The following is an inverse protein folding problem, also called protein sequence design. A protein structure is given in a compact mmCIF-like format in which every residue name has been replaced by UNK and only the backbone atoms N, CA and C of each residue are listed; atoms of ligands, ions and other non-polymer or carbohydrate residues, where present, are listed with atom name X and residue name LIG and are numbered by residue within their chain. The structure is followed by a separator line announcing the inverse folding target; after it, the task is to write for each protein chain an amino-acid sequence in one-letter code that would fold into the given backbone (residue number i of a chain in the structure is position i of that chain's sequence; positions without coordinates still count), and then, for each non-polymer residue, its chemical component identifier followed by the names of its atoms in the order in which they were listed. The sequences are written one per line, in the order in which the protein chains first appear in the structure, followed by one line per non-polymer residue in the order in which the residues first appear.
data_IF_504638913031
#
_entry.id   IF_504638913031
#
_cell.length_a   1.000
_cell.length_b   1.000
_cell.length_c   1.000
_cell.angle_alpha   90.00
_cell.angle_beta   90.00
_cell.angle_gamma   90.00
#
_symmetry.space_group_name_H-M   'P 1'
#
loop_
_entity.id
_entity.type
_entity.pdbx_description
1 polymer ?
#
# COMPACT_ATOMS: atom_id res chain seq x y z
N UNK A 1 6.33 -1.76 18.48
CA UNK A 1 6.09 -3.35 18.02
C UNK A 1 7.23 -3.65 17.05
N UNK A 2 7.55 -3.02 15.58
CA UNK A 2 8.37 -3.20 15.41
C UNK A 2 9.93 -2.84 15.50
N UNK A 3 10.19 -2.30 16.34
CA UNK A 3 11.63 -2.42 17.39
C UNK A 3 11.51 -3.68 17.97
N UNK A 4 10.69 -4.31 18.51
CA UNK A 4 10.41 -5.33 19.51
C UNK A 4 10.80 -6.78 18.79
N UNK A 5 10.13 -6.79 17.46
CA UNK A 5 10.16 -7.80 16.59
C UNK A 5 11.44 -7.67 15.89
N UNK A 6 12.49 -6.48 15.84
CA UNK A 6 13.48 -6.80 15.17
C UNK A 6 14.79 -6.48 16.37
N UNK A 7 14.65 -6.89 17.33
CA UNK A 7 15.47 -6.77 18.40
C UNK A 7 15.94 -5.46 18.68
N UNK A 8 15.16 -4.54 18.79
CA UNK A 8 15.53 -3.28 18.89
C UNK A 8 16.14 -2.60 17.60
N UNK A 9 16.98 -2.75 16.42
CA UNK A 9 17.64 -2.78 15.19
C UNK A 9 16.80 -2.24 13.90
N UNK A 10 15.14 -1.85 13.89
CA UNK A 10 13.88 -1.75 13.02
C UNK A 10 14.28 -2.31 11.89
N UNK A 11 13.45 -2.21 10.87
CA UNK A 11 13.49 -2.72 9.62
C UNK A 11 14.04 -2.65 8.44
N UNK A 12 14.50 -3.41 7.86
CA UNK A 12 15.28 -3.51 6.86
C UNK A 12 14.66 -2.18 5.45
N UNK A 13 13.69 -2.61 5.16
CA UNK A 13 12.50 -1.61 4.21
C UNK A 13 11.12 -1.41 5.05
N UNK A 14 10.69 -0.48 4.99
CA UNK A 14 9.44 0.22 5.36
C UNK A 14 8.54 0.73 4.02
N UNK A 15 7.76 -0.13 3.47
CA UNK A 15 6.59 0.08 2.08
C UNK A 15 5.36 1.21 2.55
N UNK A 16 4.94 2.59 2.42
CA UNK A 16 3.96 2.97 2.45
C UNK A 16 3.22 3.08 1.63
N UNK A 17 2.11 2.39 1.67
CA UNK A 17 0.84 2.37 0.80
C UNK A 17 -0.20 3.40 0.81
N UNK A 18 -0.84 3.59 2.12
CA UNK A 18 -1.73 4.58 3.22
C UNK A 18 -1.52 5.74 1.80
N UNK A 19 -2.68 6.12 1.78
CA UNK A 19 -3.14 7.38 0.68
C UNK A 19 -4.00 8.28 1.95
N UNK A 20 -3.59 9.49 1.49
CA UNK A 20 -3.38 10.84 2.13
C UNK A 20 -3.53 10.58 3.68
N UNK A 21 -3.20 10.19 4.75
CA UNK A 21 -2.31 9.85 5.62
C UNK A 21 -0.81 10.49 5.51
N UNK A 22 -0.38 11.61 6.26
CA UNK A 22 1.10 11.73 6.58
C UNK A 22 1.86 11.01 7.50
N UNK A 23 1.06 11.07 8.78
CA UNK A 23 2.05 10.14 10.02
C UNK A 23 2.34 9.12 9.64
N UNK A 24 2.18 8.29 8.49
CA UNK A 24 2.74 7.00 8.72
C UNK A 24 4.51 7.29 7.82
N UNK A 25 4.38 8.11 7.22
CA UNK A 25 5.75 8.59 6.41
C UNK A 25 6.70 9.36 7.58
N UNK A 26 6.04 9.67 8.70
CA UNK A 26 6.90 10.39 10.03
C UNK A 26 7.23 9.08 10.60
N UNK A 27 6.76 7.78 10.89
CA UNK A 27 6.08 6.66 11.47
C UNK A 27 7.56 5.89 10.92
N UNK A 28 8.00 5.84 9.60
CA UNK A 28 8.29 5.10 8.62
C UNK A 28 9.54 5.68 8.93
N UNK A 29 10.44 6.78 9.31
CA UNK A 29 11.57 7.19 9.91
C UNK A 29 12.39 6.46 10.95
N UNK A 30 10.94 6.44 11.87
CA UNK A 30 10.96 6.01 13.36
C UNK A 30 11.67 4.40 13.19
N UNK A 31 10.58 3.76 12.60
CA UNK A 31 10.96 2.05 12.04
C UNK A 31 11.91 1.65 11.66
N UNK A 32 12.20 2.33 10.56
CA UNK A 32 13.15 1.82 9.55
C UNK A 32 14.91 1.64 10.35
N UNK A 33 15.32 0.91 10.54
CA UNK A 33 17.14 0.51 10.45
C UNK A 33 18.00 1.68 9.79
N UNK A 34 18.90 1.94 10.63
CA UNK A 34 19.93 2.91 10.05
C UNK A 34 20.73 2.11 8.36
N UNK A 35 20.91 3.00 7.59
CA UNK A 35 21.13 2.09 6.49
C UNK A 35 20.14 1.69 5.71
N UNK A 36 18.34 1.44 6.03
CA UNK A 36 17.55 0.91 5.14
C UNK A 36 16.89 1.78 4.23
N UNK A 37 15.54 1.00 3.95
CA UNK A 37 15.20 1.64 2.78
C UNK A 37 13.68 2.34 3.19
N UNK A 38 13.34 3.52 3.01
CA UNK A 38 11.82 3.49 2.86
C UNK A 38 11.14 4.13 1.32
N UNK A 39 9.77 3.29 1.38
CA UNK A 39 9.46 2.96 -0.10
C UNK A 39 8.12 3.96 -0.17
N UNK A 40 7.59 5.11 -0.71
CA UNK A 40 6.59 5.56 -0.60
C UNK A 40 5.88 5.50 -1.91
N UNK A 41 4.88 4.70 -1.20
CA UNK A 41 3.83 4.28 -2.87
C UNK A 41 2.67 5.18 -2.68
N UNK A 42 2.19 5.75 -1.47
CA UNK A 42 0.44 6.21 -1.16
C UNK A 42 0.97 7.55 -1.67
N UNK A 43 -0.06 8.17 -2.10
CA UNK A 43 -0.23 9.58 -2.39
C UNK A 43 -0.69 10.51 -1.42
N UNK A 44 -0.43 11.65 -1.20
CA UNK A 44 -0.16 12.11 0.18
C UNK A 44 -1.36 13.48 -0.05
N UNK A 45 -1.76 13.36 -1.69
CA UNK A 45 -2.65 14.38 -2.14
C UNK A 45 -2.20 15.88 -2.07
N UNK A 46 -0.32 15.68 -1.84
CA UNK A 46 0.18 17.48 -2.28
C UNK A 46 0.19 18.05 -0.34
N UNK A 47 -0.48 17.23 0.29
CA UNK A 47 -0.24 17.32 1.95
C UNK A 47 1.44 17.60 2.39
N UNK A 48 1.65 18.46 3.36
CA UNK A 48 2.95 18.55 3.78
C UNK A 48 2.83 17.49 5.23
N UNK A 49 3.82 17.19 5.10
CA UNK A 49 4.39 15.83 6.42
C UNK A 49 4.97 16.41 7.52
N UNK A 50 3.92 17.17 8.34
CA UNK A 50 4.47 18.05 9.72
C UNK A 50 5.25 17.05 10.61
N UNK A 51 6.40 17.65 11.03
CA UNK A 51 6.90 16.96 12.12
C UNK A 51 8.09 15.77 11.66
N UNK A 52 8.65 16.05 9.86
CA UNK A 52 9.10 15.46 9.30
C UNK A 52 10.45 15.88 9.43
N UNK A 53 11.38 15.13 10.16
CA UNK A 53 12.99 15.41 11.00
C UNK A 53 13.67 14.79 10.03
N UNK A 54 14.06 15.72 9.10
CA UNK A 54 15.05 15.34 7.75
C UNK A 54 16.37 14.89 8.54
N UNK A 55 17.17 15.43 9.28
CA UNK A 55 17.79 15.02 9.97
C UNK A 55 18.35 13.59 10.70
N UNK A 56 17.43 12.84 10.94
CA UNK A 56 16.79 11.82 10.63
C UNK A 56 17.20 10.40 9.58
N UNK A 57 17.32 11.05 7.88
CA UNK A 57 17.63 10.25 6.79
C UNK A 57 19.15 10.75 7.04
N UNK A 58 19.84 11.90 7.45
CA UNK A 58 21.68 11.82 7.54
C UNK A 58 21.73 11.15 8.33
N UNK A 59 21.15 10.95 9.55
CA UNK A 59 21.75 10.53 10.78
C UNK A 59 21.81 8.77 10.73
N UNK A 60 20.97 8.55 9.89
CA UNK A 60 20.65 6.99 10.13
C UNK A 60 20.89 6.46 8.43
N UNK A 61 21.56 7.19 7.82
CA UNK A 61 22.07 6.79 6.01
C UNK A 61 20.59 6.30 5.27
N UNK A 62 19.48 6.98 5.54
CA UNK A 62 18.38 6.25 5.15
C UNK A 62 18.18 6.18 3.36
N UNK A 63 17.74 5.55 2.87
CA UNK A 63 17.34 5.75 1.52
C UNK A 63 15.95 5.70 1.55
N UNK A 64 15.11 6.91 0.84
CA UNK A 64 13.74 7.36 0.53
C UNK A 64 13.63 6.63 -1.01
N UNK A 65 12.72 6.03 -1.46
CA UNK A 65 11.94 5.27 -2.85
C UNK A 65 10.69 6.41 -2.91
N UNK A 66 10.64 7.17 -4.18
CA UNK A 66 8.94 6.84 -4.78
C UNK A 66 8.81 5.92 -5.25
N UNK A 67 7.42 5.07 -5.63
CA UNK A 67 7.01 4.01 -6.51
C UNK A 67 5.64 4.86 -6.68
N UNK A 68 5.59 5.16 -8.03
CA UNK A 68 4.03 5.73 -8.33
C UNK A 68 3.68 4.51 -10.00
N UNK A 69 2.13 4.54 -9.95
CA UNK A 69 1.77 4.22 -11.07
C UNK A 69 2.13 2.32 -11.22
N UNK A 70 1.70 1.93 -12.40
CA UNK A 70 1.46 0.62 -13.16
C UNK A 70 2.73 0.68 -13.89
N UNK A 71 3.69 0.10 -14.53
CA UNK A 71 4.63 -0.07 -15.73
C UNK A 71 3.92 -1.67 -16.62
N UNK A 72 3.73 -1.29 -17.60
CA UNK A 72 3.60 -2.84 -18.06
C UNK A 72 4.67 -3.76 -17.99
N UNK A 73 5.67 -3.51 -17.65
CA UNK A 73 6.88 -4.60 -17.06
C UNK A 73 6.43 -5.09 -15.87
N UNK A 74 5.51 -4.52 -14.69
CA UNK A 74 5.06 -4.48 -13.49
C UNK A 74 3.94 -5.41 -13.54
N UNK A 75 3.03 -5.13 -14.69
CA UNK A 75 1.72 -5.61 -15.78
C UNK A 75 2.14 -7.67 -15.49
N UNK A 76 3.20 -7.68 -16.07
CA UNK A 76 3.78 -8.67 -16.62
C UNK A 76 4.15 -9.92 -15.85
N UNK A 77 5.16 -9.02 -14.95
CA UNK A 77 5.41 -9.60 -13.42
C UNK A 77 4.11 -10.10 -11.83
N UNK A 78 3.37 -9.09 -12.72
CA UNK A 78 2.11 -9.73 -11.85
C UNK A 78 1.33 -10.52 -11.85
N UNK A 79 1.05 -10.97 -13.53
CA UNK A 79 0.76 -12.10 -14.12
C UNK A 79 1.58 -13.47 -14.00
N UNK A 80 2.57 -13.10 -14.13
CA UNK A 80 3.79 -14.77 -13.40
C UNK A 80 3.32 -14.70 -12.39
N UNK A 81 3.79 -14.06 -11.36
CA UNK A 81 3.49 -14.18 -9.81
C UNK A 81 2.28 -14.76 -9.38
N UNK A 82 0.85 -14.37 -10.02
CA UNK A 82 -0.51 -15.09 -10.10
C UNK A 82 -0.50 -16.35 -10.55
N UNK A 83 0.49 -16.83 -11.95
CA UNK A 83 0.06 -18.05 -12.76
C UNK A 83 1.27 -19.08 -11.94
N UNK A 84 2.35 -18.46 -11.37
CA UNK A 84 3.02 -19.59 -10.07
C UNK A 84 2.79 -20.09 -9.12
N UNK A 85 0.94 -19.65 -8.29
CA UNK A 85 0.97 -20.18 -7.67
C UNK A 85 0.94 -20.09 -6.37
N UNK A 86 2.45 -19.34 -6.46
CA UNK A 86 3.27 -18.69 -4.99
C UNK A 86 2.58 -18.74 -3.81
N UNK A 87 2.14 -17.40 -4.22
CA UNK A 87 0.87 -16.57 -3.46
C UNK A 87 -1.11 -16.82 -3.87
N UNK A 88 -0.95 -17.07 -2.76
CA UNK A 88 -2.76 -17.27 -3.00
C UNK A 88 -3.56 -15.58 -2.46
N UNK A 89 -4.19 -15.36 -3.67
CA UNK A 89 -5.24 -14.45 -3.88
C UNK A 89 -6.56 -14.12 -3.71
N UNK A 90 -6.97 -15.66 -3.48
CA UNK A 90 -8.41 -15.49 -3.31
C UNK A 90 -9.09 -14.92 -2.02
N UNK A 91 -8.20 -14.21 -1.22
CA UNK A 91 -8.82 -13.54 -0.03
C UNK A 91 -8.83 -11.79 -0.29
N UNK A 92 -8.18 -11.64 -1.52
CA UNK A 92 -8.19 -10.63 -2.13
C UNK A 92 -9.38 -9.91 -2.92
N UNK A 93 -9.76 -11.02 -3.47
CA UNK A 93 -11.13 -11.03 -4.22
C UNK A 93 -12.51 -11.25 -3.23
N UNK A 94 -13.07 -10.22 -3.26
CA UNK A 94 -14.23 -9.75 -2.00
C UNK A 94 -15.87 -10.24 -3.01
N UNK A 95 -15.55 -9.23 -3.42
CA UNK A 95 -17.27 -8.73 -4.32
C UNK A 95 -17.34 -9.12 -5.58
N UNK A 96 -18.11 -9.48 -6.40
CA UNK A 96 -18.38 -9.64 -7.83
C UNK A 96 -19.87 -8.81 -8.01
N UNK A 97 -19.99 -7.89 -8.62
CA UNK A 97 -21.38 -7.09 -8.85
C UNK A 97 -21.96 -7.17 -10.63
N UNK A 98 -23.12 -7.47 -11.00
CA UNK A 98 -23.49 -7.47 -12.08
C UNK A 98 -23.05 -6.18 -13.10
N UNK A 99 -22.81 -5.90 -13.99
CA UNK A 99 -22.42 -4.70 -14.66
C UNK A 99 -23.47 -4.01 -14.58
N UNK A 100 -25.15 -3.87 -14.05
CA UNK A 100 -25.55 -3.57 -14.06
C UNK A 100 -25.96 -2.48 -12.32
N UNK A 101 -25.12 -3.03 -11.67
CA UNK A 101 -24.91 -2.46 -10.41
C UNK A 101 -23.57 -1.91 -9.98
N UNK A 102 -22.96 -1.73 -11.18
CA UNK A 102 -22.07 -0.31 -11.43
C UNK A 102 -21.81 0.55 -10.17
N UNK A 103 -22.97 1.23 -9.98
CA UNK A 103 -23.06 2.11 -9.04
C UNK A 103 -22.70 1.66 -7.34
N UNK A 104 -23.75 0.88 -7.02
CA UNK A 104 -23.14 -0.03 -5.96
C UNK A 104 -21.95 -0.75 -5.59
N UNK A 105 -21.21 -1.34 -7.04
CA UNK A 105 -19.90 -1.47 -6.55
C UNK A 105 -18.96 -0.42 -6.54
N UNK A 106 -19.28 0.99 -7.01
CA UNK A 106 -17.96 2.12 -6.79
C UNK A 106 -18.80 2.51 -5.06
N UNK A 107 -19.76 2.44 -4.92
CA UNK A 107 -20.13 3.14 -2.83
C UNK A 107 -20.02 1.81 -2.08
N UNK A 108 -19.84 0.67 -2.53
CA UNK A 108 -19.08 -0.15 -1.88
C UNK A 108 -18.02 -0.20 -1.32
N UNK A 109 -17.15 -0.08 -2.21
CA UNK A 109 -15.55 0.24 -2.86
C UNK A 109 -15.12 1.67 -1.67
N UNK A 110 -15.97 2.41 -2.38
CA UNK A 110 -15.87 3.80 -1.16
C UNK A 110 -15.98 3.40 0.12
N UNK A 111 -16.38 2.08 0.71
CA UNK A 111 -17.00 2.50 2.31
C UNK A 111 -18.26 3.16 2.18
N UNK A 112 -19.15 3.48 1.55
CA UNK A 112 -20.69 4.46 1.55
C UNK A 112 -21.34 3.39 2.08
N UNK A 113 -20.96 1.79 1.94
CA UNK A 113 -22.09 1.09 2.60
C UNK A 113 -21.94 0.50 3.99
N UNK A 114 -22.59 0.73 4.92
CA UNK A 114 -22.64 0.34 6.46
C UNK A 114 -22.45 -1.40 6.07
N UNK A 115 -21.39 -1.92 6.84
CA UNK A 115 -21.53 -3.22 6.92
C UNK A 115 -20.65 -4.13 5.72
N UNK A 116 -20.64 -3.41 5.12
CA UNK A 116 -19.88 -3.90 3.72
C UNK A 116 -18.97 -3.17 3.17
N UNK A 117 -17.54 -4.58 3.71
CA UNK A 117 -16.12 -3.68 3.16
C UNK A 117 -15.59 -4.23 2.07
N UNK A 118 -15.59 -3.97 1.19
CA UNK A 118 -14.88 -3.98 -0.42
C UNK A 118 -13.06 -4.02 -0.30
N UNK A 119 -12.61 -5.07 -0.18
CA UNK A 119 -10.72 -4.52 -1.02
C UNK A 119 -10.78 -4.73 -2.45
N UNK A 120 -11.80 -5.55 -2.88
CA UNK A 120 -11.61 -5.74 -5.05
C UNK A 120 -12.62 -6.11 -5.07
N UNK A 121 -13.40 -5.43 -6.08
CA UNK A 121 -14.41 -5.51 -6.72
C UNK A 121 -14.47 -6.17 -8.03
N UNK A 122 -14.95 -7.00 -9.07
CA UNK A 122 -15.20 -7.11 -10.06
C UNK A 122 -16.64 -6.15 -10.94
N UNK A 123 -16.58 -5.92 -11.57
CA UNK A 123 -18.16 -6.00 -12.67
C UNK A 123 -17.66 -7.60 -13.70
N UNK A 124 -19.07 -8.08 -13.34
CA UNK A 124 -18.97 -9.59 -13.99
C UNK A 124 -19.82 -8.90 -15.35
N UNK A 125 -19.83 -9.07 -16.68
CA UNK A 125 -21.38 -8.70 -17.62
C UNK A 125 -21.89 -9.73 -17.72
N UNK A 126 -22.89 -9.08 -18.42
CA UNK A 126 -23.64 -10.49 -18.82
C UNK A 126 -23.48 -11.64 -19.47
N UNK A 127 -24.34 -12.70 -19.05
CA UNK A 127 -23.63 -13.81 -20.08
C UNK A 127 -24.44 -13.87 -21.58
#
# INVERSE_FOLDING_TARGET
RVKELTEGKGADIVVDVSSYATQPVVDALSMVRPGGTIVLAGVKGFKSVDQFVSDLIVMKEITIKGAIGVTSSGYGRAIKLIESGRVDFSSMHTHDFPLADAELAIRTLAREIEGDESIHSCLIPPQ
#
